data_IF_579373395099
#
_entry.id   IF_579373395099
#
_cell.length_a   1.000
_cell.length_b   1.000
_cell.length_c   1.000
_cell.angle_alpha   90.00
_cell.angle_beta   90.00
_cell.angle_gamma   90.00
#
_symmetry.space_group_name_H-M   'P 1'
#
loop_
_entity.id
_entity.type
_entity.pdbx_description
1 polymer ?
#
# COMPACT_ATOMS: atom_id res chain seq x y z
N UNK A 1 -6.35 -21.40 -15.68
CA UNK A 1 -7.17 -21.93 -14.63
C UNK A 1 -6.69 -20.55 -13.27
N UNK A 2 -7.10 -19.72 -13.16
CA UNK A 2 -6.25 -18.84 -12.43
C UNK A 2 -6.86 -19.03 -11.21
N UNK A 3 -5.52 -19.05 -9.92
CA UNK A 3 -6.04 -19.08 -8.69
C UNK A 3 -5.50 -17.52 -7.90
N UNK A 4 -6.46 -17.12 -7.62
CA UNK A 4 -6.30 -15.50 -6.97
C UNK A 4 -5.28 -16.37 -6.01
N UNK A 5 -3.94 -15.70 -5.61
CA UNK A 5 -3.45 -16.34 -4.22
C UNK A 5 -3.77 -14.57 -2.73
N UNK A 6 -4.93 -14.82 -2.38
CA UNK A 6 -5.34 -13.58 -1.52
C UNK A 6 -3.86 -13.30 -0.58
N UNK A 7 -3.24 -11.85 -0.60
CA UNK A 7 -3.14 -11.29 0.02
C UNK A 7 -2.35 -11.06 1.37
N UNK A 8 -1.80 -12.24 1.80
CA UNK A 8 -0.50 -12.06 2.58
C UNK A 8 -0.02 -13.86 2.24
N UNK A 9 1.41 -13.79 2.26
CA UNK A 9 2.12 -15.16 2.30
C UNK A 9 1.69 -15.85 3.56
N UNK A 10 0.78 -17.21 2.97
CA UNK A 10 0.66 -18.01 4.05
C UNK A 10 2.03 -19.17 4.03
N UNK A 11 2.61 -18.84 5.20
CA UNK A 11 3.62 -19.54 5.57
C UNK A 11 3.10 -21.45 6.17
N UNK A 12 3.18 -21.94 5.54
CA UNK A 12 2.57 -23.85 5.68
C UNK A 12 4.34 -24.29 6.38
N UNK A 13 4.29 -24.34 7.52
CA UNK A 13 5.48 -24.91 8.01
C UNK A 13 5.72 -26.51 7.77
N UNK A 14 6.11 -27.61 7.52
CA UNK A 14 6.20 -28.70 6.95
C UNK A 14 7.50 -29.12 7.86
N UNK A 15 7.96 -29.92 8.58
CA UNK A 15 9.23 -30.68 9.41
C UNK A 15 9.30 -31.67 9.91
N UNK A 16 10.51 -32.51 9.66
CA UNK A 16 10.48 -33.47 10.26
C UNK A 16 11.84 -33.74 11.66
N UNK A 17 11.88 -34.28 12.47
CA UNK A 17 12.93 -34.50 13.84
C UNK A 17 13.86 -35.72 13.90
N UNK A 18 15.01 -35.66 13.61
CA UNK A 18 15.92 -36.74 14.12
C UNK A 18 16.95 -36.46 14.74
N UNK A 19 17.21 -37.55 15.57
CA UNK A 19 18.19 -37.84 16.70
C UNK A 19 19.44 -38.10 16.22
N UNK A 20 20.67 -37.21 16.26
CA UNK A 20 21.93 -37.36 16.12
C UNK A 20 22.58 -37.54 16.99
N UNK A 21 23.98 -37.94 16.95
CA UNK A 21 25.01 -38.00 18.35
C UNK A 21 25.21 -36.82 19.08
N UNK A 22 24.67 -35.76 18.64
CA UNK A 22 24.96 -34.19 19.41
C UNK A 22 23.43 -33.53 19.69
N UNK A 23 22.88 -34.44 19.65
CA UNK A 23 21.39 -33.66 19.75
C UNK A 23 20.28 -34.00 18.70
N UNK A 24 19.56 -33.38 18.31
CA UNK A 24 18.75 -33.03 17.14
C UNK A 24 18.61 -31.82 15.97
N UNK A 25 18.23 -33.19 14.45
CA UNK A 25 17.65 -31.74 13.84
C UNK A 25 16.62 -32.20 13.05
N UNK A 26 16.04 -30.92 12.66
CA UNK A 26 14.57 -30.12 12.35
C UNK A 26 15.32 -30.30 10.51
N UNK A 27 14.60 -31.39 9.87
CA UNK A 27 14.32 -30.29 8.65
C UNK A 27 13.15 -30.25 8.10
N UNK A 28 12.88 -29.66 7.74
CA UNK A 28 11.68 -28.39 7.05
C UNK A 28 12.04 -28.12 5.39
N UNK A 29 10.57 -28.11 5.17
CA UNK A 29 9.93 -27.11 4.12
C UNK A 29 9.27 -25.54 5.17
N UNK A 30 9.69 -24.26 4.22
CA UNK A 30 8.72 -23.31 4.70
C UNK A 30 7.93 -22.92 3.03
N UNK A 31 6.90 -23.27 2.53
CA UNK A 31 5.68 -22.91 1.78
C UNK A 31 5.19 -21.76 1.79
N UNK A 32 5.09 -20.70 0.75
CA UNK A 32 4.59 -19.88 0.73
C UNK A 32 4.01 -19.16 -0.81
N UNK A 33 3.52 -18.28 -0.69
CA UNK A 33 2.59 -18.36 -2.13
C UNK A 33 3.38 -17.04 -3.22
N UNK A 34 4.68 -15.77 -2.95
CA UNK A 34 4.72 -15.45 -3.96
C UNK A 34 6.27 -15.48 -4.40
N UNK A 35 6.31 -15.74 -5.88
CA UNK A 35 7.23 -16.12 -6.33
C UNK A 35 8.61 -15.71 -6.56
N UNK A 36 8.73 -14.25 -6.25
CA UNK A 36 9.99 -13.15 -6.27
C UNK A 36 10.48 -13.40 -4.44
N UNK A 37 10.22 -13.75 -3.26
CA UNK A 37 10.29 -13.44 -2.17
C UNK A 37 11.94 -13.91 -2.00
N UNK A 38 12.75 -13.46 -1.30
CA UNK A 38 14.24 -13.53 -0.39
C UNK A 38 13.92 -12.84 0.81
N UNK A 39 14.14 -13.57 1.81
CA UNK A 39 14.33 -13.13 3.33
C UNK A 39 14.84 -14.04 4.13
N UNK A 40 15.41 -13.22 5.01
CA UNK A 40 16.16 -13.92 6.78
C UNK A 40 14.32 -13.79 7.06
N UNK A 41 13.87 -15.47 7.91
CA UNK A 41 12.59 -15.94 8.59
C UNK A 41 13.57 -16.41 10.33
N UNK A 42 13.49 -15.30 10.77
CA UNK A 42 13.32 -16.10 12.68
C UNK A 42 12.59 -17.48 12.86
N UNK A 43 12.79 -18.33 13.25
CA UNK A 43 12.33 -19.49 13.92
C UNK A 43 12.68 -19.77 15.16
N UNK A 44 11.53 -19.89 16.09
CA UNK A 44 11.33 -20.45 17.84
C UNK A 44 11.38 -21.41 17.60
N UNK A 45 12.10 -22.23 18.16
CA UNK A 45 12.13 -23.92 18.10
C UNK A 45 12.23 -23.72 20.10
N UNK A 46 10.93 -24.32 20.29
CA UNK A 46 10.93 -24.98 21.64
C UNK A 46 11.37 -25.86 22.19
N UNK A 47 11.92 -26.30 23.03
CA UNK A 47 12.62 -27.97 23.34
C UNK A 47 12.39 -28.37 24.29
N UNK A 48 12.63 -28.92 24.97
CA UNK A 48 12.19 -29.85 26.18
C UNK A 48 13.41 -28.90 27.66
N UNK A 49 14.50 -28.11 26.85
CA UNK A 49 14.95 -27.05 28.04
C UNK A 49 14.83 -25.70 27.23
N UNK A 50 16.14 -24.93 27.11
CA UNK A 50 15.89 -23.87 26.85
C UNK A 50 15.34 -23.27 25.21
N UNK A 51 14.44 -22.61 24.92
CA UNK A 51 13.74 -22.09 23.30
C UNK A 51 15.21 -21.78 22.72
N UNK A 52 15.34 -22.62 21.49
CA UNK A 52 16.85 -22.25 21.15
C UNK A 52 15.62 -20.73 19.64
N UNK A 53 16.54 -20.42 19.29
CA UNK A 53 15.74 -19.21 17.68
C UNK A 53 16.89 -19.51 16.79
N UNK A 54 16.54 -19.43 16.01
CA UNK A 54 17.26 -19.77 14.23
C UNK A 54 16.97 -19.13 13.46
N UNK A 55 17.74 -18.80 12.20
CA UNK A 55 17.32 -17.84 11.41
C UNK A 55 17.44 -18.84 10.23
N UNK A 56 16.44 -18.74 9.13
CA UNK A 56 16.76 -19.18 7.54
C UNK A 56 16.14 -18.15 6.78
N UNK A 57 17.02 -18.82 5.28
CA UNK A 57 16.48 -17.92 4.10
C UNK A 57 15.88 -18.44 3.84
N UNK A 58 14.24 -17.51 3.86
CA UNK A 58 13.64 -18.01 2.37
C UNK A 58 13.22 -17.51 1.09
N UNK A 59 13.45 -18.59 -0.03
CA UNK A 59 13.73 -17.62 -1.29
C UNK A 59 12.64 -18.80 -2.01
N UNK A 60 11.59 -18.14 -3.04
CA UNK A 60 10.89 -18.75 -3.69
C UNK A 60 10.13 -18.91 -3.25
N UNK A 61 8.74 -19.92 -3.84
CA UNK A 61 7.55 -20.59 -3.09
C UNK A 61 7.52 -21.49 -2.23
N UNK A 62 8.86 -22.31 -2.19
CA UNK A 62 8.82 -23.34 -1.34
C UNK A 62 11.01 -22.87 -1.02
N UNK A 63 10.75 -22.77 0.19
CA UNK A 63 12.30 -23.00 0.72
C UNK A 63 12.85 -23.99 1.87
N UNK A 64 13.36 -25.21 1.54
CA UNK A 64 13.82 -26.09 2.37
C UNK A 64 14.94 -25.68 3.58
N UNK A 65 14.58 -26.12 4.40
CA UNK A 65 15.84 -25.46 6.06
C UNK A 65 16.25 -26.51 6.56
N UNK A 66 17.63 -26.75 6.92
CA UNK A 66 18.11 -27.43 8.35
C UNK A 66 18.45 -27.03 9.54
N UNK A 67 17.87 -27.12 10.80
CA UNK A 67 18.85 -26.78 12.00
C UNK A 67 18.56 -27.53 12.75
N UNK A 68 19.79 -27.31 13.67
CA UNK A 68 20.19 -28.09 14.55
C UNK A 68 19.84 -27.51 16.27
N UNK A 69 19.07 -28.50 17.15
CA UNK A 69 19.13 -28.22 18.69
C UNK A 69 19.79 -29.18 19.38
N UNK A 70 20.20 -28.69 20.31
CA UNK A 70 20.23 -29.52 21.40
C UNK A 70 19.53 -30.05 22.23
N UNK A 71 18.62 -29.78 22.59
CA UNK A 71 17.18 -29.73 23.58
C UNK A 71 16.46 -30.83 22.25
N UNK A 72 15.15 -31.81 22.59
CA UNK A 72 14.34 -32.57 22.21
C UNK A 72 13.44 -30.75 21.67
N UNK A 73 12.95 -30.71 20.40
CA UNK A 73 12.41 -30.08 19.74
C UNK A 73 10.24 -30.29 20.08
N UNK A 74 10.04 -29.97 20.37
CA UNK A 74 8.62 -30.01 21.05
C UNK A 74 7.58 -29.22 19.86
N UNK A 75 8.36 -28.29 19.40
CA UNK A 75 7.12 -26.74 18.50
C UNK A 75 8.20 -26.09 17.97
N UNK A 76 8.10 -26.05 16.54
CA UNK A 76 8.56 -24.84 15.78
C UNK A 76 7.73 -23.99 15.72
N UNK A 77 7.90 -22.34 16.00
CA UNK A 77 7.27 -21.32 15.84
C UNK A 77 8.22 -20.60 14.79
N UNK A 78 7.41 -20.08 13.34
CA UNK A 78 7.66 -19.43 12.05
C UNK A 78 7.47 -17.73 12.90
N UNK A 79 8.61 -17.26 12.51
CA UNK A 79 7.96 -15.65 12.90
C UNK A 79 7.51 -15.53 14.64
N UNK A 80 8.50 -15.71 15.38
CA UNK A 80 7.14 -15.66 16.87
C UNK A 80 7.51 -13.85 17.32
N UNK A 81 7.88 -13.15 16.81
CA UNK A 81 7.83 -11.26 16.96
C UNK A 81 7.30 -10.94 15.94
N UNK A 82 6.40 -11.97 14.83
CA UNK A 82 5.68 -11.63 14.02
C UNK A 82 6.42 -10.16 12.99
N UNK A 83 7.55 -10.24 12.87
CA UNK A 83 8.14 -9.17 12.29
C UNK A 83 7.68 -9.58 10.55
N UNK A 84 7.94 -10.62 9.96
CA UNK A 84 7.07 -10.91 9.04
C UNK A 84 5.92 -10.36 8.27
N UNK A 85 5.02 -11.00 9.71
CA UNK A 85 3.87 -10.66 9.89
C UNK A 85 3.16 -9.58 10.43
N UNK A 86 3.76 -8.59 10.13
CA UNK A 86 4.16 -7.52 10.84
C UNK A 86 4.37 -6.09 9.39
N UNK A 87 4.03 -6.68 8.37
CA UNK A 87 3.97 -6.24 7.33
C UNK A 87 2.20 -7.00 6.74
N UNK A 88 1.59 -6.19 8.02
CA UNK A 88 -0.01 -6.04 7.99
C UNK A 88 -0.27 -5.54 6.76
N UNK A 89 -1.88 -5.71 5.93
CA UNK A 89 -2.41 -5.09 4.54
C UNK A 89 -2.52 -3.72 4.88
N UNK A 90 -2.61 -2.84 5.79
CA UNK A 90 -2.35 -1.50 5.87
C UNK A 90 -1.00 -1.04 6.22
N UNK A 91 0.17 -1.55 6.73
CA UNK A 91 1.46 -1.41 5.98
C UNK A 91 1.95 -1.47 4.30
N UNK A 92 1.35 -2.50 4.31
CA UNK A 92 1.79 -2.54 2.67
C UNK A 92 0.98 -1.35 1.57
N UNK A 93 -0.22 -1.24 2.09
CA UNK A 93 -0.90 -0.16 1.36
C UNK A 93 0.00 1.40 1.50
N UNK A 94 0.53 1.41 3.12
CA UNK A 94 1.23 2.74 3.42
C UNK A 94 2.54 2.47 3.04
N UNK A 95 3.08 1.73 2.95
CA UNK A 95 5.08 1.21 2.13
C UNK A 95 4.34 1.45 0.70
N UNK A 96 3.51 1.47 -0.06
CA UNK A 96 2.89 1.55 -1.50
C UNK A 96 2.41 2.84 -1.91
N UNK A 97 1.99 3.28 -0.83
CA UNK A 97 1.60 4.41 -1.53
C UNK A 97 2.87 5.58 -1.24
N UNK A 98 3.77 5.49 -0.06
CA UNK A 98 4.73 6.32 -0.22
C UNK A 98 5.54 6.23 -1.39
N UNK A 99 6.41 5.06 -1.67
CA UNK A 99 7.03 4.93 -2.45
C UNK A 99 6.87 4.81 -3.97
N UNK A 100 4.91 5.31 -3.85
CA UNK A 100 4.51 5.79 -5.34
C UNK A 100 4.64 7.38 -5.24
N UNK A 101 4.49 7.89 -3.65
CA UNK A 101 5.04 9.52 -3.97
C UNK A 101 6.38 10.01 -4.64
N UNK A 102 7.43 8.81 -3.65
CA UNK A 102 8.99 9.47 -4.19
C UNK A 102 8.70 9.41 -5.68
N UNK A 103 8.31 8.24 -6.24
CA UNK A 103 8.54 8.29 -7.76
C UNK A 103 7.84 9.10 -8.60
N UNK A 104 6.72 9.79 -7.93
CA UNK A 104 6.01 11.48 -8.07
C UNK A 104 6.58 12.70 -7.98
N UNK A 105 7.34 12.37 -6.83
CA UNK A 105 8.31 13.77 -6.86
C UNK A 105 8.85 14.15 -7.97
N UNK A 106 9.86 12.70 -8.16
CA UNK A 106 10.94 12.69 -8.91
C UNK A 106 10.44 12.84 -10.69
N UNK A 107 8.98 12.64 -10.69
CA UNK A 107 8.45 13.02 -12.63
C UNK A 107 8.24 11.63 -12.67
N UNK A 108 8.68 10.35 -11.74
CA UNK A 108 8.75 9.13 -12.71
C UNK A 108 7.12 8.54 -12.45
N UNK A 109 5.92 8.97 -13.07
CA UNK A 109 4.65 9.03 -12.85
C UNK A 109 4.10 7.79 -13.53
N UNK A 110 5.30 6.92 -14.51
CA UNK A 110 4.68 5.78 -14.64
C UNK A 110 5.40 4.30 -13.46
N UNK A 111 6.07 4.71 -13.09
CA UNK A 111 6.44 3.97 -11.66
C UNK A 111 5.46 4.02 -10.35
N UNK A 112 5.17 5.52 -10.48
CA UNK A 112 4.63 5.84 -9.19
C UNK A 112 3.14 5.19 -9.29
N UNK A 113 2.53 5.28 -10.64
CA UNK A 113 1.31 4.79 -11.01
C UNK A 113 1.38 3.01 -10.48
N UNK A 114 1.98 2.49 -10.92
CA UNK A 114 2.81 1.04 -10.77
C UNK A 114 2.38 0.65 -9.10
N UNK A 115 3.24 1.47 -8.08
CA UNK A 115 2.98 1.38 -6.68
C UNK A 115 1.40 1.85 -6.12
N UNK A 116 0.91 3.20 -6.86
CA UNK A 116 -0.38 2.67 -6.32
C UNK A 116 -1.50 1.66 -6.44
N UNK A 117 -1.44 1.35 -7.57
CA UNK A 117 -2.11 -0.15 -7.94
C UNK A 117 -1.91 -1.10 -7.15
N UNK A 118 -0.26 -0.81 -6.58
CA UNK A 118 -0.60 -2.15 -5.48
C UNK A 118 -1.05 -2.00 -4.20
N UNK A 119 -1.49 -0.60 -3.82
CA UNK A 119 -1.83 -0.28 -2.93
C UNK A 119 -3.42 -0.69 -2.86
N UNK A 120 -4.33 -0.62 -4.21
CA UNK A 120 -5.18 -0.44 -4.44
C UNK A 120 -5.85 -2.38 -4.57
N UNK A 121 -4.72 -2.62 -4.89
CA UNK A 121 -4.92 -4.22 -4.68
C UNK A 121 -5.06 -5.03 -3.19
N UNK A 122 -4.77 -3.85 -2.58
CA UNK A 122 -4.91 -4.57 -1.48
C UNK A 122 -5.91 -3.86 -0.88
N UNK A 123 -6.73 -2.87 -1.06
CA UNK A 123 -7.78 -2.21 -0.78
C UNK A 123 -8.18 -1.42 -1.94
N UNK A 124 -9.08 -1.97 -2.76
CA UNK A 124 -9.88 -1.66 -4.18
C UNK A 124 -10.61 -0.14 -3.75
N UNK A 125 -10.77 0.12 -2.46
CA UNK A 125 -11.50 1.43 -2.03
C UNK A 125 -11.28 2.48 -1.51
N UNK A 126 -9.76 2.31 -1.67
CA UNK A 126 -8.35 3.23 -1.15
C UNK A 126 -8.62 4.58 -1.61
N UNK A 127 -9.26 5.62 -0.89
CA UNK A 127 -9.48 6.95 -1.18
C UNK A 127 -8.08 7.86 -1.02
N UNK A 128 -6.99 7.50 -0.57
CA UNK A 128 -6.03 8.15 -0.37
C UNK A 128 -5.27 7.70 -1.94
N UNK A 129 -5.12 6.01 -1.80
CA UNK A 129 -5.00 5.55 -3.70
C UNK A 129 -5.50 6.00 -4.81
N UNK A 130 -6.63 6.71 -4.88
CA UNK A 130 -7.14 6.80 -6.28
C UNK A 130 -6.82 8.28 -6.49
N UNK A 131 -6.73 9.14 -4.53
CA UNK A 131 -6.33 10.60 -4.62
C UNK A 131 -5.03 11.32 -5.69
N UNK A 132 -3.84 9.95 -4.92
CA UNK A 132 -3.05 10.02 -5.74
C UNK A 132 -2.51 9.79 -6.91
N UNK A 133 -3.38 8.58 -7.57
CA UNK A 133 -3.39 8.48 -8.88
C UNK A 133 -4.35 9.63 -9.80
N UNK A 134 -4.66 10.14 -9.54
CA UNK A 134 -5.77 11.47 -9.82
C UNK A 134 -5.04 12.80 -9.69
N UNK A 135 -4.06 12.85 -8.68
CA UNK A 135 -2.87 13.73 -9.06
C UNK A 135 -2.17 13.58 -10.03
N UNK A 136 -1.55 12.53 -10.64
CA UNK A 136 -0.96 12.35 -11.07
C UNK A 136 -1.70 12.54 -12.62
N UNK A 137 -2.84 11.89 -12.83
CA UNK A 137 -3.56 12.42 -14.21
C UNK A 137 -3.68 13.79 -14.06
N UNK A 138 -3.86 14.34 -12.94
CA UNK A 138 -3.85 16.29 -13.47
C UNK A 138 -3.20 16.68 -13.74
N UNK A 139 -1.85 16.21 -13.17
CA UNK A 139 -0.22 16.95 -13.51
C UNK A 139 -0.10 16.72 -14.67
N UNK A 140 -0.42 15.23 -15.38
CA UNK A 140 -0.38 15.24 -16.91
C UNK A 140 -1.27 15.60 -17.86
N UNK A 141 -1.84 16.57 -17.39
CA UNK A 141 -3.13 16.90 -18.02
C UNK A 141 -4.36 16.39 -18.71
N UNK A 142 -4.63 15.03 -18.26
CA UNK A 142 -5.76 14.30 -18.17
C UNK A 142 -6.36 14.07 -17.40
N UNK A 143 -7.49 15.62 -17.93
CA UNK A 143 -8.34 15.90 -16.91
C UNK A 143 -9.98 15.20 -16.66
N UNK A 144 -10.37 14.18 -17.91
CA UNK A 144 -11.32 13.23 -17.92
C UNK A 144 -10.61 11.78 -17.12
N UNK A 145 -9.36 11.22 -16.98
CA UNK A 145 -9.49 10.37 -16.22
C UNK A 145 -8.86 10.77 -14.54
N UNK A 146 -8.33 11.91 -14.45
CA UNK A 146 -7.90 12.69 -13.18
C UNK A 146 -9.76 13.28 -12.13
N UNK A 147 -10.40 13.42 -13.22
CA UNK A 147 -11.53 13.53 -12.60
C UNK A 147 -12.46 12.28 -12.02
N UNK A 148 -12.64 11.10 -12.75
CA UNK A 148 -12.84 9.64 -12.80
C UNK A 148 -11.93 9.09 -11.37
N UNK A 149 -11.00 9.36 -11.12
CA UNK A 149 -10.32 8.80 -9.82
C UNK A 149 -10.53 9.86 -8.89
N UNK A 150 -11.19 11.01 -8.82
CA UNK A 150 -11.49 11.91 -8.05
C UNK A 150 -12.67 11.47 -7.01
N UNK A 151 -12.81 11.27 -8.18
CA UNK A 151 -14.54 10.56 -7.81
C UNK A 151 -14.86 9.41 -6.93
N UNK A 152 -13.82 8.47 -7.33
CA UNK A 152 -13.85 7.08 -6.61
C UNK A 152 -12.95 7.62 -5.31
N UNK A 153 -12.46 8.53 -5.32
CA UNK A 153 -11.99 9.19 -4.12
C UNK A 153 -13.07 8.86 -3.29
N UNK A 154 -14.29 10.05 -3.20
CA UNK A 154 -15.75 10.39 -2.74
C UNK A 154 -16.63 9.18 -2.79
N UNK A 155 -15.95 8.13 -3.35
CA UNK A 155 -17.09 7.07 -3.29
C UNK A 155 -16.27 5.95 -2.50
N UNK A 156 -14.91 6.22 -2.07
CA UNK A 156 -14.40 5.18 -1.21
C UNK A 156 -14.42 5.04 -0.01
N UNK A 157 -13.31 4.99 0.97
CA UNK A 157 -13.36 4.76 2.42
C UNK A 157 -13.15 6.27 3.10
N UNK A 158 -12.82 7.05 2.13
CA UNK A 158 -12.72 8.81 2.45
C UNK A 158 -11.73 8.63 3.73
N UNK A 159 -10.63 7.76 4.08
CA UNK A 159 -9.45 8.03 4.91
C UNK A 159 -8.11 8.45 3.75
N UNK A 160 -7.37 9.29 4.42
CA UNK A 160 -7.69 10.13 5.55
C UNK A 160 -8.87 10.88 4.87
N UNK A 161 -9.52 11.43 6.25
CA UNK A 161 -10.47 11.91 5.81
C UNK A 161 -10.33 13.74 4.97
N UNK A 162 -9.27 14.69 5.13
CA UNK A 162 -8.62 15.40 3.96
C UNK A 162 -8.51 15.18 2.66
N UNK A 163 -9.17 13.64 2.21
CA UNK A 163 -9.25 13.49 0.70
C UNK A 163 -10.50 13.99 0.72
N UNK A 164 -11.22 13.66 1.33
CA UNK A 164 -12.88 14.61 0.68
C UNK A 164 -12.79 15.73 -0.01
N UNK A 165 -12.42 16.72 0.91
CA UNK A 165 -12.47 18.09 0.27
C UNK A 165 -11.61 18.89 -0.27
N UNK A 166 -10.27 18.02 -0.52
CA UNK A 166 -9.56 18.01 -1.56
C UNK A 166 -9.83 17.29 -2.89
N UNK A 167 -10.65 16.05 -2.59
CA UNK A 167 -10.96 15.83 -4.10
C UNK A 167 -12.18 16.83 -4.72
N UNK A 168 -13.26 17.40 -3.71
CA UNK A 168 -14.02 18.48 -3.92
C UNK A 168 -13.56 19.77 -5.29
N UNK A 169 -11.51 20.48 -4.13
CA UNK A 169 -11.61 21.16 -4.46
C UNK A 169 -10.79 21.10 -6.24
N UNK A 170 -10.09 19.49 -5.97
CA UNK A 170 -9.52 19.68 -7.42
C UNK A 170 -10.31 18.82 -8.45
N UNK A 171 -11.82 18.48 -8.17
CA UNK A 171 -13.03 18.23 -9.10
C UNK A 171 -13.17 19.63 -9.94
N UNK A 172 -13.30 20.77 -8.73
CA UNK A 172 -13.80 21.95 -9.25
C UNK A 172 -13.13 22.58 -10.26
N UNK A 173 -11.75 22.15 -9.53
CA UNK A 173 -10.38 23.10 -10.38
C UNK A 173 -10.24 22.42 -12.10
N UNK A 174 -10.46 20.92 -11.82
CA UNK A 174 -10.65 20.31 -13.20
C UNK A 174 -12.05 21.01 -14.30
N UNK A 175 -13.37 21.53 -14.03
CA UNK A 175 -14.12 21.89 -13.87
C UNK A 175 -13.74 23.33 -15.11
N UNK A 176 -13.25 24.10 -13.87
CA UNK A 176 -13.01 25.44 -14.39
C UNK A 176 -12.36 25.17 -15.74
N UNK A 177 -10.55 24.65 -15.59
CA UNK A 177 -9.94 24.25 -16.97
C UNK A 177 -10.95 23.83 -18.11
N UNK A 178 -12.03 22.72 -17.65
CA UNK A 178 -12.61 22.43 -18.79
C UNK A 178 -14.01 23.33 -19.29
N UNK A 179 -14.02 24.90 -19.32
CA UNK A 179 -14.96 25.52 -18.96
C UNK A 179 -16.60 25.01 -18.30
N UNK A 180 -16.50 24.20 -17.49
CA UNK A 180 -17.59 24.04 -16.80
C UNK A 180 -18.09 24.74 -15.78
N UNK A 181 -17.89 25.93 -15.65
CA UNK A 181 -17.87 27.16 -14.03
C UNK A 181 -18.63 26.41 -13.23
N UNK A 182 -20.16 26.30 -13.62
CA UNK A 182 -21.10 25.85 -12.57
C UNK A 182 -21.29 24.62 -12.13
N UNK A 183 -20.32 23.46 -12.82
CA UNK A 183 -20.01 22.10 -11.64
C UNK A 183 -18.88 22.77 -11.13
N UNK A 184 -18.04 23.53 -11.69
CA UNK A 184 -17.11 23.81 -10.00
C UNK A 184 -17.00 24.20 -9.32
N UNK A 185 -18.29 25.33 -9.27
CA UNK A 185 -18.38 26.48 -8.34
C UNK A 185 -19.13 25.60 -7.20
N UNK A 186 -20.35 24.39 -7.68
CA UNK A 186 -21.15 23.47 -7.18
C UNK A 186 -19.97 22.45 -6.13
N UNK A 187 -19.11 22.14 -6.67
CA UNK A 187 -17.84 21.35 -5.73
C UNK A 187 -17.28 22.08 -4.76
N UNK A 188 -17.03 23.11 -5.08
CA UNK A 188 -16.12 24.06 -4.10
C UNK A 188 -17.31 24.37 -3.10
N UNK A 189 -18.54 24.39 -3.32
CA UNK A 189 -19.33 24.74 -2.28
C UNK A 189 -19.50 23.43 -1.39
N UNK A 190 -19.65 22.00 -2.30
CA UNK A 190 -18.99 21.15 -1.51
C UNK A 190 -17.76 21.14 -0.36
N UNK A 191 -16.91 21.50 -0.93
CA UNK A 191 -15.37 21.36 -0.20
C UNK A 191 -15.50 22.43 0.90
N UNK A 192 -16.21 23.38 0.86
CA UNK A 192 -16.61 24.21 1.78
C UNK A 192 -17.48 23.42 3.29
N UNK A 193 -18.64 23.15 2.63
CA UNK A 193 -19.76 22.20 3.73
C UNK A 193 -18.88 21.42 4.40
N UNK A 194 -17.73 20.30 3.99
CA UNK A 194 -16.86 19.56 4.39
C UNK A 194 -16.41 19.97 6.04
N UNK A 195 -16.35 21.74 5.91
CA UNK A 195 -15.42 21.90 7.19
C UNK A 195 -14.43 21.67 7.23
N UNK A 196 -13.27 20.85 6.73
CA UNK A 196 -12.17 20.70 6.77
C UNK A 196 -10.93 21.20 5.84
N UNK A 197 -10.65 21.83 7.16
CA UNK A 197 -9.04 23.25 6.81
C UNK A 197 -7.90 22.80 6.78
N UNK A 198 -8.28 21.04 6.77
CA UNK A 198 -6.38 20.65 6.20
C UNK A 198 -5.32 21.03 4.77
N UNK A 199 -4.24 21.70 5.57
CA UNK A 199 -3.95 22.32 4.46
C UNK A 199 -3.97 23.66 4.13
N UNK A 200 -5.36 24.25 4.23
CA UNK A 200 -5.56 25.61 3.88
C UNK A 200 -6.86 25.26 3.02
N UNK A 201 -7.63 23.71 3.28
CA UNK A 201 -8.33 23.78 1.88
C UNK A 201 -9.77 24.78 1.91
N UNK A 202 -10.14 25.52 2.83
CA UNK A 202 -11.30 25.91 2.88
C UNK A 202 -10.91 27.34 2.30
N UNK A 203 -9.76 27.79 2.56
CA UNK A 203 -9.74 29.59 1.90
C UNK A 203 -9.00 29.08 0.67
N UNK A 204 -8.57 27.69 0.20
CA UNK A 204 -8.90 27.57 -1.62
C UNK A 204 -9.69 27.67 -1.88
N UNK A 205 -10.78 26.36 -1.79
CA UNK A 205 -12.15 27.00 -2.32
C UNK A 205 -13.02 27.95 -2.01
N UNK A 206 -13.31 28.60 -0.94
CA UNK A 206 -13.08 30.29 -1.12
C UNK A 206 -12.61 31.20 -1.81
N UNK A 207 -11.74 30.99 -1.92
CA UNK A 207 -10.88 31.63 -3.29
C UNK A 207 -11.35 31.01 -4.82
N UNK A 208 -11.13 30.09 -4.77
CA UNK A 208 -12.15 29.35 -6.06
C UNK A 208 -13.19 29.65 -6.47
N UNK A 209 -13.87 30.06 -5.31
CA UNK A 209 -15.47 30.11 -5.49
C UNK A 209 -15.37 31.87 -6.37
N UNK A 210 -14.80 32.97 -5.75
CA UNK A 210 -14.39 34.04 -6.21
C UNK A 210 -14.27 34.40 -7.45
N UNK A 211 -12.99 33.65 -7.98
CA UNK A 211 -12.13 33.31 -9.20
C UNK A 211 -12.43 31.77 -9.35
N UNK A 212 -12.18 31.65 -10.51
CA UNK A 212 -12.01 30.25 -10.99
C UNK A 212 -10.77 29.73 -11.32
N UNK A 213 -10.54 28.51 -11.15
CA UNK A 213 -9.07 28.27 -11.09
C UNK A 213 -8.42 28.44 -12.46
N UNK A 214 -7.56 29.39 -12.80
CA UNK A 214 -7.22 28.51 -14.01
C UNK A 214 -5.46 28.72 -13.78
N UNK A 215 -5.18 26.87 -14.58
CA UNK A 215 -3.98 26.50 -14.83
C UNK A 215 -2.95 27.68 -15.30
N UNK A 216 -1.76 27.79 -14.83
CA UNK A 216 -0.89 28.58 -15.29
C UNK A 216 0.00 27.87 -16.03
N UNK A 217 0.02 28.01 -17.24
CA UNK A 217 0.78 27.33 -18.66
C UNK A 217 2.46 27.68 -18.37
N UNK A 218 3.02 26.80 -17.32
CA UNK A 218 4.45 26.76 -16.98
C UNK A 218 4.69 26.44 -18.42
N UNK A 219 5.26 27.57 -19.24
CA UNK A 219 5.15 27.29 -20.94
C UNK A 219 7.12 26.41 -20.57
N UNK A 220 6.93 24.86 -21.15
CA UNK A 220 7.86 24.01 -21.05
C UNK A 220 8.90 24.13 -22.10
N UNK A 221 10.19 24.79 -21.57
CA UNK A 221 11.49 24.46 -22.81
C UNK A 221 11.55 23.32 -22.97
#
# INVERSE_FOLDING_TARGET
QWIESSGAPQFKLEYTVYRTSKGFRIMGKIQQDLDTFRMPVDLKIETEGNPEIKRVEVSGPSSEFVVETFGKPKKVEIDPNLRVLRMSPTMRVAVAIRRGEMFADIGEYGEALKEFQKAMEVNRNSSLAHYRVADIFFLQNNYQAAANEFRLVLDGDLEPKWTEVWAHINLGKIFDITGQRDRAVNEYNLAVRTRDNTQGAQEEAAKYLKEGYKRQRTAAN
#
